data_IF_672552954290
#
_entry.id   IF_672552954290
#
_cell.length_a   1.000
_cell.length_b   1.000
_cell.length_c   1.000
_cell.angle_alpha   90.00
_cell.angle_beta   90.00
_cell.angle_gamma   90.00
#
_symmetry.space_group_name_H-M   'P 1'
#
loop_
_entity.id
_entity.type
_entity.pdbx_description
1 polymer ?
#
# COMPACT_ATOMS: atom_id res chain seq x y z
N UNK A 1 -6.86 -0.95 17.81
CA UNK A 1 -6.92 -2.19 17.25
C UNK A 1 -6.20 -1.77 15.38
N UNK A 2 -5.00 -2.40 14.86
CA UNK A 2 -5.00 -2.57 13.29
C UNK A 2 -5.28 -3.48 13.03
N UNK A 3 -6.07 -3.96 12.01
CA UNK A 3 -6.32 -4.84 10.72
C UNK A 3 -5.57 -4.76 9.95
N UNK A 4 -4.45 -5.74 9.37
CA UNK A 4 -3.52 -6.07 8.52
C UNK A 4 -4.04 -6.98 7.87
N UNK A 5 -4.52 -6.86 6.62
CA UNK A 5 -5.02 -7.64 5.47
C UNK A 5 -3.88 -8.84 4.47
N UNK A 6 -3.45 -9.75 4.77
CA UNK A 6 -2.69 -10.50 4.14
C UNK A 6 -2.97 -11.52 3.04
N UNK A 7 -1.98 -10.68 1.72
CA UNK A 7 -2.30 -10.82 0.77
C UNK A 7 -1.80 -11.95 0.17
N UNK A 8 -2.10 -13.14 0.91
CA UNK A 8 -0.63 -14.59 0.94
C UNK A 8 1.00 -14.08 0.70
N UNK A 9 1.25 -13.33 1.27
CA UNK A 9 2.66 -12.55 1.69
C UNK A 9 3.51 -13.49 2.37
N UNK A 10 4.96 -13.74 1.61
CA UNK A 10 5.68 -14.32 2.75
C UNK A 10 6.78 -13.37 4.13
N UNK A 11 6.16 -12.21 3.57
CA UNK A 11 6.41 -10.92 4.79
C UNK A 11 5.48 -10.59 5.54
N UNK A 12 4.15 -10.89 5.54
CA UNK A 12 3.15 -10.19 6.53
C UNK A 12 3.12 -10.27 7.64
N UNK A 13 4.51 -11.58 8.29
CA UNK A 13 4.48 -11.32 9.67
C UNK A 13 5.40 -10.42 10.52
N UNK A 14 6.81 -10.22 9.07
CA UNK A 14 7.31 -8.91 9.71
C UNK A 14 6.82 -7.93 9.91
N UNK A 15 5.73 -7.53 8.54
CA UNK A 15 4.62 -6.70 8.96
C UNK A 15 4.01 -6.67 10.71
N UNK A 16 3.40 -7.50 10.70
CA UNK A 16 2.84 -7.71 12.14
C UNK A 16 4.00 -7.74 13.15
N UNK A 17 4.87 -8.05 13.40
CA UNK A 17 5.74 -7.55 14.28
C UNK A 17 6.62 -6.03 14.30
N UNK A 18 6.83 -5.45 13.32
CA UNK A 18 6.98 -3.76 13.11
C UNK A 18 5.30 -3.11 13.63
N UNK A 19 4.67 -3.26 13.19
CA UNK A 19 3.26 -2.84 13.82
C UNK A 19 2.78 -3.12 15.01
N UNK A 20 3.40 -4.52 16.14
CA UNK A 20 3.92 -4.46 17.15
C UNK A 20 4.69 -4.01 18.09
N UNK A 21 5.25 -3.33 17.46
CA UNK A 21 5.90 -2.49 18.04
C UNK A 21 5.77 -1.04 18.30
N UNK A 22 4.29 -0.79 17.74
CA UNK A 22 3.98 0.38 17.98
C UNK A 22 2.10 0.64 18.53
N UNK A 23 1.79 -0.63 18.16
CA UNK A 23 0.11 -1.29 18.41
C UNK A 23 0.51 -2.36 18.87
N UNK A 24 0.12 -2.70 20.07
CA UNK A 24 0.17 -4.68 20.18
C UNK A 24 -1.26 -5.31 19.83
N UNK A 25 -2.07 -4.54 19.43
CA UNK A 25 -3.70 -4.89 19.39
C UNK A 25 -4.02 -4.96 17.40
N UNK A 26 -3.03 -6.54 16.96
CA UNK A 26 -3.09 -6.07 15.59
C UNK A 26 -4.18 -7.85 15.68
N UNK A 27 -5.22 -7.49 14.37
CA UNK A 27 -5.53 -8.84 13.55
C UNK A 27 -5.07 -9.13 12.62
N UNK A 28 -4.89 -10.48 12.27
CA UNK A 28 -4.18 -10.35 10.31
C UNK A 28 -5.59 -11.13 10.28
N UNK A 29 -6.03 -10.78 8.92
CA UNK A 29 -7.16 -11.82 7.93
C UNK A 29 -6.36 -12.08 6.56
N UNK A 30 -6.41 -13.19 6.14
CA UNK A 30 -6.74 -13.19 4.37
C UNK A 30 -7.79 -12.35 3.62
N UNK A 31 -7.19 -12.22 2.30
CA UNK A 31 -7.73 -11.12 1.57
C UNK A 31 -9.27 -11.93 1.06
N UNK A 32 -9.69 -13.28 1.55
CA UNK A 32 -10.05 -13.92 1.11
C UNK A 32 -11.43 -14.72 2.33
N UNK A 33 -10.65 -14.59 3.33
CA UNK A 33 -11.54 -15.04 5.11
C UNK A 33 -12.50 -13.75 5.61
N UNK A 34 -12.32 -12.65 5.17
CA UNK A 34 -13.37 -11.67 6.00
C UNK A 34 -13.76 -10.67 5.00
N UNK A 35 -14.73 -9.98 5.23
CA UNK A 35 -15.70 -9.24 4.34
C UNK A 35 -15.61 -7.60 4.81
N UNK A 36 -15.69 -7.12 3.82
CA UNK A 36 -15.53 -5.00 4.19
C UNK A 36 -16.97 -4.65 5.31
N UNK A 37 -17.80 -5.72 5.13
CA UNK A 37 -18.48 -5.06 6.56
C UNK A 37 -18.05 -5.67 8.07
N UNK A 38 -17.43 -6.80 7.77
CA UNK A 38 -16.78 -7.63 9.33
C UNK A 38 -16.09 -6.96 9.52
N UNK A 39 -14.83 -6.30 8.70
CA UNK A 39 -13.91 -5.05 9.03
C UNK A 39 -14.60 -3.93 9.40
N UNK A 40 -15.62 -3.49 8.87
CA UNK A 40 -15.81 -2.25 9.61
C UNK A 40 -16.88 -2.54 11.40
N UNK A 41 -17.18 -3.71 11.29
CA UNK A 41 -17.95 -4.29 12.34
C UNK A 41 -16.93 -4.07 13.64
N UNK A 42 -15.78 -4.34 13.00
CA UNK A 42 -14.57 -4.55 13.90
C UNK A 42 -13.88 -3.37 14.67
N UNK A 43 -14.44 -2.03 13.74
CA UNK A 43 -13.95 -0.77 13.60
C UNK A 43 -12.81 -0.57 14.07
N UNK A 44 -11.60 -0.55 13.21
CA UNK A 44 -9.92 -0.80 13.31
C UNK A 44 -10.08 0.44 13.31
N UNK A 45 -8.44 1.16 13.92
CA UNK A 45 -7.93 2.80 14.17
C UNK A 45 -7.01 2.85 12.94
N UNK A 46 -6.84 1.92 12.15
CA UNK A 46 -5.59 1.43 11.20
C UNK A 46 -6.09 0.61 10.28
N UNK A 47 -6.08 0.43 8.77
CA UNK A 47 -6.19 -0.89 8.08
C UNK A 47 -4.70 -0.76 7.01
N UNK A 48 -4.11 -1.97 7.69
CA UNK A 48 -2.71 -2.20 6.48
C UNK A 48 -3.20 -3.15 5.57
N UNK A 49 -2.75 -2.67 4.15
CA UNK A 49 -2.96 -3.81 3.37
C UNK A 49 -1.51 -4.02 2.59
N UNK A 50 -1.57 -5.57 2.69
CA UNK A 50 0.24 -6.44 2.94
C UNK A 50 0.47 -6.45 1.13
N UNK A 51 1.87 -6.30 0.84
CA UNK A 51 2.28 -7.29 -0.70
C UNK A 51 1.87 -8.24 -0.26
N UNK A 52 1.87 -8.77 -1.98
CA UNK A 52 1.18 -10.00 -1.98
C UNK A 52 1.83 -10.53 -3.55
N UNK A 53 1.39 -11.95 -4.16
CA UNK A 53 1.76 -12.38 -5.67
C UNK A 53 0.75 -11.71 -6.31
N UNK A 54 0.97 -11.44 -7.67
CA UNK A 54 -0.17 -11.60 -8.94
C UNK A 54 -0.62 -9.75 -8.97
N UNK A 55 -1.57 -9.48 -9.35
CA UNK A 55 -2.24 -8.21 -9.59
C UNK A 55 -3.48 -7.88 -8.61
N UNK A 56 -3.63 -6.55 -8.60
CA UNK A 56 -4.70 -5.91 -7.33
C UNK A 56 -6.10 -6.58 -7.76
N UNK A 57 -6.66 -7.09 -8.75
CA UNK A 57 -7.61 -7.83 -9.22
C UNK A 57 -7.72 -9.18 -8.78
N UNK A 58 -6.38 -9.87 -8.59
CA UNK A 58 -6.14 -10.84 -8.07
C UNK A 58 -6.00 -10.76 -6.27
N UNK A 59 -6.27 -9.64 -5.55
CA UNK A 59 -5.96 -9.30 -4.25
C UNK A 59 -7.09 -9.35 -3.08
N UNK A 60 -8.31 -10.15 -3.73
CA UNK A 60 -9.48 -10.34 -2.90
C UNK A 60 -10.52 -9.23 -2.82
N UNK A 61 -10.72 -9.00 -1.52
CA UNK A 61 -11.34 -7.80 -0.78
C UNK A 61 -10.63 -6.46 -1.01
N UNK A 62 -9.30 -6.20 -1.11
CA UNK A 62 -8.77 -5.63 -0.97
C UNK A 62 -9.42 -4.22 -2.13
N UNK A 63 -9.46 -4.06 -3.16
CA UNK A 63 -9.99 -3.01 -3.91
C UNK A 63 -11.49 -2.28 -3.26
N UNK A 64 -12.67 -3.60 -3.51
CA UNK A 64 -13.55 -3.04 -2.33
C UNK A 64 -13.58 -2.66 -1.03
N UNK A 65 -12.43 -2.80 -0.49
CA UNK A 65 -11.75 -2.69 1.19
C UNK A 65 -12.16 -0.90 1.38
N UNK A 66 -10.47 -0.71 -0.11
CA UNK A 66 -10.30 0.74 -0.30
C UNK A 66 -11.55 1.29 -0.33
N UNK A 67 -12.32 1.25 -1.67
CA UNK A 67 -13.46 1.65 -2.12
C UNK A 67 -14.38 2.37 -1.33
N UNK A 68 -14.53 1.23 -0.11
CA UNK A 68 -16.10 1.51 1.21
C UNK A 68 -15.13 2.44 2.00
N UNK A 69 -13.96 1.97 2.70
CA UNK A 69 -13.83 2.59 3.79
C UNK A 69 -12.49 3.64 3.86
N UNK A 70 -12.09 3.87 2.61
CA UNK A 70 -10.67 5.22 2.97
C UNK A 70 -11.11 6.33 3.29
N UNK A 71 -12.27 6.51 3.36
CA UNK A 71 -13.05 7.71 4.05
C UNK A 71 -13.20 7.89 5.77
N UNK A 72 -13.08 6.18 5.79
CA UNK A 72 -13.71 6.10 7.31
C UNK A 72 -13.15 5.77 8.30
N UNK A 73 -11.40 5.23 7.45
CA UNK A 73 -10.32 4.51 8.39
C UNK A 73 -9.05 4.90 7.56
N UNK A 74 -7.84 5.06 8.14
CA UNK A 74 -6.54 5.47 7.56
C UNK A 74 -5.91 3.98 6.88
N UNK A 75 -5.92 4.11 5.77
CA UNK A 75 -5.49 2.77 5.20
C UNK A 75 -3.85 3.24 4.43
N UNK A 76 -3.29 2.11 4.84
CA UNK A 76 -1.60 1.72 4.22
C UNK A 76 -1.51 0.57 3.06
N UNK A 77 -1.17 1.11 2.17
CA UNK A 77 -1.04 -0.02 1.06
C UNK A 77 0.42 -0.24 0.66
N UNK A 78 0.94 -1.43 0.84
CA UNK A 78 2.12 -1.81 0.50
C UNK A 78 2.47 -2.98 -0.86
N UNK A 79 3.07 -2.69 -1.69
CA UNK A 79 3.29 -3.14 -3.05
C UNK A 79 1.96 -3.52 -3.90
N UNK A 80 1.51 -4.79 -3.22
CA UNK A 80 0.74 -5.01 -3.61
C UNK A 80 -0.50 -4.38 -3.04
N UNK A 81 -0.91 -3.67 -2.05
CA UNK A 81 -1.82 -2.57 -1.30
C UNK A 81 -1.55 -1.42 -2.26
N UNK A 82 -0.38 -1.19 -2.07
CA UNK A 82 -0.25 0.67 -2.66
C UNK A 82 -0.73 0.23 -4.26
N UNK A 83 -0.63 -0.99 -5.12
CA UNK A 83 -0.95 -0.72 -6.62
C UNK A 83 -2.84 -1.27 -6.31
N UNK A 84 -3.08 -1.79 -5.83
CA UNK A 84 -4.76 -1.99 -5.61
C UNK A 84 -5.67 -0.35 -5.00
N UNK A 85 -4.42 0.28 -4.47
CA UNK A 85 -5.00 1.97 -4.03
C UNK A 85 -5.05 2.44 -5.21
N UNK A 86 -4.17 2.55 -6.24
CA UNK A 86 -3.97 2.86 -7.59
C UNK A 86 -5.10 2.63 -8.32
N UNK A 87 -5.24 1.57 -8.64
CA UNK A 87 -6.16 0.41 -9.33
C UNK A 87 -8.04 0.78 -8.69
N UNK A 88 -8.26 0.93 -7.47
CA UNK A 88 -9.25 1.58 -6.95
C UNK A 88 -9.56 2.36 -7.16
N UNK A 89 -9.06 3.75 -7.92
CA UNK A 89 -9.30 5.36 -8.06
C UNK A 89 -9.10 4.87 -9.82
N UNK A 90 -9.11 3.88 -10.60
CA UNK A 90 -9.32 3.87 -11.92
C UNK A 90 -7.70 4.13 -12.41
N UNK A 91 -6.56 3.76 -11.92
CA UNK A 91 -5.52 3.69 -12.64
C UNK A 91 -4.92 2.70 -12.96
N UNK A 92 -3.87 2.34 -13.61
CA UNK A 92 -3.52 1.72 -14.53
C UNK A 92 -2.38 0.92 -14.02
N UNK A 93 -2.36 0.01 -13.19
CA UNK A 93 -1.04 -1.19 -13.27
C UNK A 93 -0.90 -2.20 -13.94
N UNK A 94 0.92 -1.72 -14.49
CA UNK A 94 1.24 -2.57 -15.93
C UNK A 94 2.78 -2.75 -15.02
N UNK A 95 3.28 -3.64 -15.88
CA UNK A 95 5.11 -4.00 -16.23
C UNK A 95 5.79 -2.79 -15.43
N UNK A 96 6.64 -2.82 -14.56
CA UNK A 96 7.59 -2.12 -13.93
C UNK A 96 9.19 -1.79 -15.21
N UNK A 97 9.59 -0.93 -15.04
CA UNK A 97 10.43 -0.70 -16.49
C UNK A 97 11.73 -1.86 -16.17
N UNK A 98 11.84 -2.39 -15.32
CA UNK A 98 12.17 -3.07 -14.62
C UNK A 98 11.83 -4.29 -13.70
N UNK A 99 11.95 -5.97 -13.64
CA UNK A 99 11.84 -6.74 -12.81
C UNK A 99 12.91 -6.92 -11.59
N UNK A 100 12.04 -6.26 -10.65
CA UNK A 100 13.03 -6.31 -8.94
C UNK A 100 12.56 -7.19 -8.40
N UNK A 101 13.62 -7.80 -7.68
CA UNK A 101 13.82 -8.99 -7.04
C UNK A 101 15.33 -9.00 -5.79
N UNK A 102 14.64 -8.09 -5.06
CA UNK A 102 16.06 -7.81 -3.89
C UNK A 102 16.61 -6.58 -4.02
N UNK A 103 16.42 -5.76 -5.38
CA UNK A 103 17.62 -4.51 -5.84
C UNK A 103 17.14 -3.51 -4.66
N UNK A 104 18.06 -2.89 -4.83
CA UNK A 104 18.06 -1.62 -4.23
C UNK A 104 17.73 -0.22 -5.27
N UNK A 105 17.11 0.71 -4.45
CA UNK A 105 16.88 1.65 -5.38
C UNK A 105 17.22 3.10 -4.96
N UNK A 106 17.41 3.99 -4.88
CA UNK A 106 17.07 5.29 -4.40
C UNK A 106 15.58 5.83 -5.04
N UNK A 107 15.07 6.41 -4.04
CA UNK A 107 13.86 7.25 -4.17
C UNK A 107 13.94 8.65 -3.26
N UNK A 108 13.60 9.75 -4.64
CA UNK A 108 12.92 10.95 -4.22
C UNK A 108 11.86 11.18 -3.76
N UNK A 109 11.39 11.89 -2.42
CA UNK A 109 10.21 11.71 -1.77
C UNK A 109 10.31 13.34 -1.37
N UNK A 110 9.05 13.81 -0.99
CA UNK A 110 8.85 15.22 -0.34
C UNK A 110 8.82 15.40 0.80
N UNK A 111 9.63 14.56 1.85
CA UNK A 111 9.87 14.49 3.20
C UNK A 111 7.93 14.43 4.31
N UNK A 112 6.69 14.45 3.60
CA UNK A 112 5.55 15.11 4.24
C UNK A 112 4.99 13.31 4.43
N UNK A 113 4.34 13.83 5.49
CA UNK A 113 3.35 12.69 6.22
C UNK A 113 4.28 11.43 6.07
N UNK A 114 4.06 10.22 5.81
CA UNK A 114 4.89 9.02 6.08
C UNK A 114 6.47 9.41 5.87
N UNK A 115 6.88 10.21 5.22
CA UNK A 115 8.44 10.39 4.49
C UNK A 115 8.63 11.22 5.45
N UNK A 116 8.00 11.71 6.55
CA UNK A 116 8.91 12.83 7.59
C UNK A 116 9.74 12.52 8.32
N UNK A 117 10.50 13.14 8.71
CA UNK A 117 12.05 12.40 9.07
C UNK A 117 13.07 11.38 8.49
N UNK A 118 12.65 10.92 7.56
CA UNK A 118 13.30 10.33 6.53
C UNK A 118 14.44 10.88 5.64
N UNK A 119 15.75 10.23 5.63
CA UNK A 119 16.83 10.60 4.86
C UNK A 119 16.23 10.10 3.26
N UNK A 120 16.41 12.04 2.21
CA UNK A 120 16.56 11.89 1.06
C UNK A 120 17.10 12.17 0.31
N UNK A 121 17.76 11.91 -0.36
CA UNK A 121 16.97 10.12 -1.28
C UNK A 121 17.80 9.22 -0.21
N UNK A 122 15.87 8.75 0.01
CA UNK A 122 16.18 6.93 0.98
C UNK A 122 16.27 5.80 -0.23
N UNK A 123 17.25 4.94 0.50
CA UNK A 123 17.52 3.93 -0.13
C UNK A 123 16.62 2.17 0.25
N UNK A 124 15.65 1.93 -0.39
CA UNK A 124 14.29 1.04 -0.34
C UNK A 124 14.78 -0.32 -1.15
N UNK A 125 14.66 -1.20 -0.87
CA UNK A 125 14.75 -2.40 -1.35
C UNK A 125 13.49 -2.91 -2.45
N UNK A 126 13.66 -3.63 -3.62
CA UNK A 126 12.32 -3.41 -4.41
C UNK A 126 12.10 -4.87 -5.01
N UNK A 127 11.03 -5.47 -4.82
CA UNK A 127 10.57 -6.66 -4.86
C UNK A 127 8.96 -6.12 -5.95
N UNK A 128 9.07 -5.72 -6.63
CA UNK A 128 8.01 -5.73 -7.76
C UNK A 128 8.07 -5.79 -8.73
N UNK A 129 7.12 -6.30 -9.68
CA UNK A 129 7.09 -6.59 -11.12
C UNK A 129 6.12 -5.53 -11.51
N UNK A 130 5.19 -5.23 -11.03
CA UNK A 130 4.37 -4.67 -11.34
C UNK A 130 4.25 -2.73 -10.59
N UNK A 131 4.08 -1.79 -11.33
CA UNK A 131 3.85 -0.29 -11.01
C UNK A 131 2.73 0.39 -11.73
N UNK A 132 2.35 1.27 -10.78
CA UNK A 132 1.28 2.10 -10.79
C UNK A 132 1.74 3.19 -12.68
N UNK A 133 1.12 3.45 -13.64
CA UNK A 133 1.42 4.20 -14.74
C UNK A 133 0.91 5.46 -14.26
N UNK A 134 1.72 6.68 -14.12
CA UNK A 134 1.46 7.73 -13.88
C UNK A 134 0.23 8.44 -14.42
N UNK A 135 0.40 8.57 -15.81
CA UNK A 135 -0.44 9.32 -16.86
C UNK A 135 -2.01 8.71 -16.18
N UNK A 136 -2.04 8.00 -15.61
CA UNK A 136 -3.28 7.01 -15.46
C UNK A 136 -4.01 7.31 -13.92
N UNK A 137 -2.92 8.15 -13.16
CA UNK A 137 -3.01 8.43 -11.71
C UNK A 137 -4.22 9.30 -11.71
N UNK A 138 -4.98 9.07 -10.71
CA UNK A 138 -6.32 9.47 -10.27
C UNK A 138 -6.00 11.28 -9.67
N UNK A 139 -6.30 12.18 -10.20
CA UNK A 139 -5.67 13.82 -9.60
C UNK A 139 -5.84 13.98 -8.09
N UNK A 140 -6.32 13.09 -7.51
CA UNK A 140 -7.16 13.11 -5.98
C UNK A 140 -5.76 12.56 -5.15
N UNK A 141 -5.07 12.00 -6.09
CA UNK A 141 -3.39 11.27 -5.23
C UNK A 141 -2.58 12.58 -5.72
N UNK A 142 -1.32 12.80 -4.68
CA UNK A 142 0.19 13.20 -5.05
C UNK A 142 1.09 12.05 -5.13
N UNK A 143 1.39 12.24 -5.83
CA UNK A 143 2.88 11.45 -5.87
C UNK A 143 4.15 11.96 -5.03
N UNK A 144 4.15 10.89 -3.71
CA UNK A 144 4.96 11.38 -2.94
C UNK A 144 6.55 11.10 -2.83
N UNK A 145 6.45 9.89 -3.62
CA UNK A 145 8.33 9.10 -3.81
C UNK A 145 8.19 8.59 -5.33
N UNK A 146 9.05 8.88 -6.32
CA UNK A 146 9.75 8.26 -7.42
C UNK A 146 11.26 7.68 -7.20
N UNK A 147 11.54 6.32 -8.11
CA UNK A 147 12.73 6.47 -8.61
C UNK A 147 13.94 7.70 -9.12
N UNK A 148 14.53 7.43 -9.66
CA UNK A 148 15.32 8.56 -10.66
C UNK A 148 14.91 8.50 -11.78
N UNK A 149 14.56 6.71 -12.38
CA UNK A 149 13.70 6.84 -13.70
C UNK A 149 12.38 6.95 -13.63
N UNK A 150 12.15 7.99 -12.58
CA UNK A 150 10.95 8.04 -12.56
C UNK A 150 9.70 7.29 -12.23
N UNK A 151 9.98 5.96 -11.98
CA UNK A 151 8.61 5.36 -11.41
C UNK A 151 8.09 5.65 -10.65
N UNK A 152 6.79 5.48 -9.91
CA UNK A 152 6.33 5.87 -8.51
C UNK A 152 6.13 4.74 -7.54
N UNK A 153 6.82 4.93 -6.40
CA UNK A 153 7.01 4.36 -5.59
C UNK A 153 6.17 4.59 -4.11
N UNK A 154 5.21 5.63 -3.85
CA UNK A 154 4.58 6.45 -3.50
C UNK A 154 3.39 7.33 -3.55
N UNK A 155 2.55 7.24 -3.06
CA UNK A 155 0.98 8.06 -3.47
C UNK A 155 0.50 8.20 -2.12
N UNK A 156 -0.22 9.30 -1.98
CA UNK A 156 -1.08 9.83 -0.83
C UNK A 156 -2.73 10.55 -1.50
N UNK A 157 -3.29 10.18 -1.24
CA UNK A 157 -4.93 10.70 -1.34
C UNK A 157 -4.58 12.33 -0.76
N UNK A 158 -4.86 13.18 -1.46
CA UNK A 158 -5.44 14.45 -0.82
C UNK A 158 -5.87 15.27 0.10
N UNK A 159 -7.00 14.43 0.36
CA UNK A 159 -7.59 14.66 1.57
C UNK A 159 -7.98 13.85 2.60
N UNK A 160 -7.51 12.24 2.55
CA UNK A 160 -7.71 11.31 3.39
C UNK A 160 -6.59 10.83 3.54
N UNK A 161 -6.08 9.77 4.91
CA UNK A 161 -5.08 9.29 5.30
C UNK A 161 -5.08 7.98 4.41
N UNK A 162 -5.03 8.01 3.22
CA UNK A 162 -4.83 6.78 2.17
C UNK A 162 -3.37 6.85 1.42
N UNK A 163 -2.34 5.65 1.83
CA UNK A 163 -0.71 5.62 1.48
C UNK A 163 -0.72 4.87 0.47
#
# INVERSE_FOLDING_TARGET
>A
MVVLIDNYDSFVYNLYQYIGTIDDEIKVFRNDEISVEEIEKLNPTHIVLSPGPKAPKDAGICIELIKKLYKKYPILGICLGHQAIGEAFGGTVSYAKELYHGKYSLINHNGEKIFLGIENPCKVARYHSLAILEETLSEEFLVEAKTEDNEIMAIRHKEYNLF
#
